data_IF_082818019105
#
_entry.id   IF_082818019105
#
_cell.length_a   1.000
_cell.length_b   1.000
_cell.length_c   1.000
_cell.angle_alpha   90.00
_cell.angle_beta   90.00
_cell.angle_gamma   90.00
#
_symmetry.space_group_name_H-M   'P 1'
#
loop_
_entity.id
_entity.type
_entity.pdbx_description
1 polymer ?
#
# COMPACT_ATOMS: atom_id res chain seq x y z
N UNK A 1 -9.49 57.76 22.57
CA UNK A 1 -8.84 57.15 22.23
C UNK A 1 -7.90 56.07 22.62
N UNK A 2 -8.78 55.04 22.58
CA UNK A 2 -7.69 53.42 22.90
C UNK A 2 -8.18 52.47 22.57
N UNK A 3 -7.75 51.65 21.32
CA UNK A 3 -7.89 50.58 20.37
C UNK A 3 -8.22 49.53 21.13
N UNK A 4 -9.46 48.95 21.79
CA UNK A 4 -8.88 47.14 21.97
C UNK A 4 -9.01 46.54 20.90
N UNK A 5 -7.72 45.88 20.33
CA UNK A 5 -7.83 44.86 19.59
C UNK A 5 -8.04 43.92 20.17
N UNK A 6 -9.27 42.74 19.96
CA UNK A 6 -9.70 41.87 20.31
C UNK A 6 -8.79 40.83 19.26
N UNK A 7 -8.13 40.16 20.13
CA UNK A 7 -6.80 38.67 19.26
C UNK A 7 -7.97 37.82 19.33
N UNK A 8 -8.18 37.20 18.15
CA UNK A 8 -8.96 36.18 17.85
C UNK A 8 -8.05 34.90 17.70
N UNK A 9 -8.03 34.39 18.71
CA UNK A 9 -7.34 32.75 18.17
C UNK A 9 -8.09 32.17 17.34
N UNK A 10 -7.74 31.71 16.20
CA UNK A 10 -7.74 30.76 15.65
C UNK A 10 -7.56 29.14 16.41
N UNK A 11 -8.33 28.82 16.68
CA UNK A 11 -8.97 27.41 16.81
C UNK A 11 -8.07 26.35 15.60
N UNK A 12 -6.82 26.08 15.83
CA UNK A 12 -6.24 25.02 14.70
C UNK A 12 -7.60 23.95 14.87
N UNK A 13 -7.65 23.38 13.78
CA UNK A 13 -8.36 22.32 13.74
C UNK A 13 -7.98 21.12 13.66
N UNK A 14 -7.76 20.39 14.89
CA UNK A 14 -7.20 19.35 14.87
C UNK A 14 -7.52 18.19 13.70
N UNK A 15 -6.43 17.72 12.79
CA UNK A 15 -6.07 16.81 12.05
C UNK A 15 -6.98 15.16 13.46
N UNK A 16 -7.93 14.58 12.88
CA UNK A 16 -8.92 13.59 13.10
C UNK A 16 -7.59 12.83 13.01
N UNK A 17 -6.55 12.29 14.51
CA UNK A 17 -5.51 11.46 14.16
C UNK A 17 -6.34 9.84 14.30
N UNK A 18 -6.60 9.21 12.94
CA UNK A 18 -7.42 8.30 12.52
C UNK A 18 -6.19 6.90 12.70
N UNK A 19 -6.06 6.51 13.36
CA UNK A 19 -5.31 5.46 13.77
C UNK A 19 -5.67 4.23 12.86
N UNK A 20 -4.25 3.83 12.03
CA UNK A 20 -4.79 2.90 10.58
C UNK A 20 -4.84 1.61 10.90
N UNK A 21 -5.49 0.76 12.19
CA UNK A 21 -5.45 -0.39 12.28
C UNK A 21 -6.28 -1.62 11.36
N UNK A 22 -4.67 -2.21 10.71
CA UNK A 22 -5.49 -3.03 9.77
C UNK A 22 -5.25 -4.79 10.86
N UNK A 23 -6.55 -4.93 10.48
CA UNK A 23 -6.90 -6.31 11.26
C UNK A 23 -6.57 -7.71 10.80
N UNK A 24 -5.83 -7.75 9.95
CA UNK A 24 -5.83 -8.56 8.71
C UNK A 24 -4.52 -9.02 8.39
N UNK A 25 -3.93 -10.55 9.01
CA UNK A 25 -2.72 -10.63 8.67
C UNK A 25 -2.81 -11.32 6.95
N UNK A 26 -2.03 -10.02 6.54
CA UNK A 26 -1.52 -10.20 5.08
C UNK A 26 -1.11 -11.69 4.72
N UNK A 27 -0.63 -12.76 5.69
CA UNK A 27 0.12 -13.79 5.55
C UNK A 27 -1.25 -14.68 5.22
N UNK A 28 -2.08 -14.40 5.58
CA UNK A 28 -3.12 -15.49 5.15
C UNK A 28 -3.23 -15.92 3.37
N UNK A 29 -2.98 -14.84 2.57
CA UNK A 29 -2.52 -14.81 1.45
C UNK A 29 -1.47 -15.85 0.67
N UNK A 30 -0.56 -16.69 1.67
CA UNK A 30 0.33 -17.53 1.23
C UNK A 30 -0.04 -18.69 1.75
N UNK A 31 -0.78 -18.85 2.63
CA UNK A 31 -1.72 -20.05 2.62
C UNK A 31 -2.41 -20.85 1.18
N UNK A 32 -1.46 -21.48 0.41
CA UNK A 32 -2.39 -21.84 -0.52
C UNK A 32 -3.31 -22.86 -0.52
N UNK A 33 -4.90 -22.63 -0.31
CA UNK A 33 -5.81 -23.49 -0.43
C UNK A 33 -5.85 -23.28 -2.34
N UNK A 34 -5.44 -24.46 -2.94
CA UNK A 34 -5.56 -24.86 -3.88
C UNK A 34 -5.55 -24.00 -5.19
N UNK A 35 -5.59 -23.01 -5.61
CA UNK A 35 -4.97 -22.11 -6.69
C UNK A 35 -3.68 -21.79 -7.21
N UNK A 36 -3.13 -23.23 -7.88
CA UNK A 36 -1.51 -23.40 -7.75
C UNK A 36 -1.35 -22.00 -8.70
N UNK A 37 -1.24 -20.78 -8.42
CA UNK A 37 -0.19 -19.38 -9.08
C UNK A 37 1.30 -19.51 -8.90
N UNK A 38 1.92 -20.47 -9.78
CA UNK A 38 3.27 -20.52 -9.54
C UNK A 38 3.62 -19.24 -10.32
N UNK A 39 3.89 -18.45 -9.08
CA UNK A 39 4.96 -17.18 -9.30
C UNK A 39 6.70 -17.50 -9.68
N UNK A 40 6.76 -17.92 -11.21
CA UNK A 40 8.03 -18.60 -11.92
C UNK A 40 8.57 -17.16 -11.88
N UNK A 41 9.44 -17.36 -10.76
CA UNK A 41 11.17 -16.49 -10.95
C UNK A 41 11.81 -16.45 -11.92
N UNK A 42 11.48 -15.98 -13.34
CA UNK A 42 11.91 -15.51 -14.33
C UNK A 42 12.83 -14.46 -14.61
N UNK A 43 14.25 -14.54 -15.46
CA UNK A 43 15.07 -13.43 -15.09
C UNK A 43 14.14 -12.31 -16.48
N UNK A 44 14.22 -11.44 -15.81
CA UNK A 44 13.84 -10.33 -16.58
C UNK A 44 14.19 -9.83 -18.19
N UNK A 45 14.55 -9.40 -18.89
CA UNK A 45 15.06 -9.47 -19.92
C UNK A 45 15.49 -7.79 -19.63
N UNK A 46 16.71 -7.47 -20.55
CA UNK A 46 17.26 -6.39 -20.33
C UNK A 46 16.86 -5.15 -21.05
N UNK A 47 16.01 -5.08 -21.95
CA UNK A 47 15.39 -4.22 -22.27
C UNK A 47 14.28 -3.43 -20.98
N UNK A 48 14.05 -4.56 -20.30
CA UNK A 48 12.63 -4.11 -19.39
C UNK A 48 13.53 -2.87 -18.24
N UNK A 49 14.49 -3.61 -17.92
CA UNK A 49 15.69 -2.61 -16.68
C UNK A 49 15.87 -1.50 -17.56
N UNK A 50 16.21 -1.15 -18.74
CA UNK A 50 16.33 -0.21 -19.23
C UNK A 50 15.62 1.11 -19.54
N UNK A 51 14.16 0.32 -19.63
CA UNK A 51 13.01 1.28 -20.00
C UNK A 51 12.96 1.63 -18.03
N UNK A 52 12.15 1.01 -17.57
CA UNK A 52 12.53 1.09 -15.85
C UNK A 52 13.42 2.46 -15.44
N UNK A 53 14.66 2.26 -15.88
CA UNK A 53 15.71 3.08 -15.25
C UNK A 53 15.14 4.81 -16.14
N UNK A 54 14.54 4.80 -17.34
CA UNK A 54 14.95 5.84 -18.62
C UNK A 54 13.14 6.85 -17.42
N UNK A 55 12.35 5.64 -17.68
CA UNK A 55 10.60 6.12 -17.28
C UNK A 55 10.47 5.99 -15.66
N UNK A 56 10.86 5.58 -15.06
CA UNK A 56 10.87 5.29 -13.58
C UNK A 56 11.81 5.85 -12.39
N UNK A 57 12.94 6.18 -13.14
CA UNK A 57 13.95 6.43 -12.15
C UNK A 57 14.35 4.78 -11.80
N UNK A 58 14.61 3.97 -11.61
CA UNK A 58 14.93 2.56 -11.20
C UNK A 58 16.19 2.15 -11.47
N UNK A 59 16.80 2.47 -10.85
CA UNK A 59 18.40 1.64 -10.53
C UNK A 59 18.21 0.28 -9.74
N UNK A 60 19.17 0.08 -9.64
CA UNK A 60 19.82 -1.34 -8.41
C UNK A 60 20.03 -0.28 -7.31
N UNK A 61 20.08 0.93 -7.45
CA UNK A 61 20.64 1.84 -5.70
C UNK A 61 19.06 2.40 -5.79
N UNK A 62 19.10 2.74 -6.58
CA UNK A 62 17.18 3.33 -5.82
C UNK A 62 16.21 2.64 -5.36
N UNK A 63 16.21 1.30 -5.94
CA UNK A 63 16.06 0.24 -5.64
C UNK A 63 15.92 -0.14 -3.97
N UNK A 64 16.80 -0.46 -4.01
CA UNK A 64 17.14 -0.82 -2.48
C UNK A 64 16.87 0.60 -1.30
N UNK A 65 17.66 1.51 -1.72
CA UNK A 65 17.44 3.00 -0.85
C UNK A 65 16.05 3.11 -0.71
N UNK A 66 15.34 3.02 -1.65
CA UNK A 66 13.81 3.16 -1.58
C UNK A 66 13.17 2.41 -0.56
N UNK A 67 13.28 1.56 -1.02
CA UNK A 67 12.60 0.19 -0.05
C UNK A 67 12.83 -0.02 1.26
N UNK A 68 14.73 0.00 1.72
CA UNK A 68 14.67 0.58 2.99
C UNK A 68 13.88 1.27 3.81
N UNK A 69 13.49 2.88 2.65
CA UNK A 69 13.01 4.35 3.29
C UNK A 69 11.89 3.88 3.61
N UNK A 70 10.87 3.11 2.76
CA UNK A 70 9.38 2.90 2.98
C UNK A 70 9.70 1.89 4.70
N UNK A 71 10.38 0.96 4.41
CA UNK A 71 10.43 -0.24 5.89
C UNK A 71 10.64 1.04 6.58
N UNK A 72 11.68 1.36 6.90
CA UNK A 72 12.01 2.14 8.15
C UNK A 72 10.72 3.54 8.49
N UNK A 73 9.78 3.94 7.54
CA UNK A 73 9.10 4.89 7.67
C UNK A 73 8.02 4.35 8.31
N UNK A 74 7.93 3.07 7.60
CA UNK A 74 6.60 2.21 8.18
C UNK A 74 6.34 1.80 9.50
N UNK A 75 7.83 1.45 10.45
CA UNK A 75 7.99 1.10 11.54
C UNK A 75 7.87 2.12 11.97
N UNK A 76 8.37 3.82 11.96
CA UNK A 76 8.29 4.59 12.40
C UNK A 76 6.67 5.11 13.18
N UNK A 77 6.10 4.93 11.59
CA UNK A 77 4.57 5.42 12.16
C UNK A 77 3.66 4.29 12.95
N UNK A 78 3.30 5.08 13.97
CA UNK A 78 2.65 4.44 14.95
C UNK A 78 0.95 3.71 14.79
N UNK A 79 0.78 4.74 13.74
CA UNK A 79 -0.67 4.70 13.17
C UNK A 79 -0.88 3.43 12.33
N UNK A 80 0.60 2.93 11.93
CA UNK A 80 0.58 1.77 11.00
C UNK A 80 0.81 0.55 11.28
N UNK A 81 0.08 -0.65 11.41
CA UNK A 81 -0.19 -1.67 12.01
C UNK A 81 -0.27 -2.83 11.09
N UNK A 82 0.45 -3.87 11.46
CA UNK A 82 0.65 -5.22 10.42
C UNK A 82 0.47 -4.96 8.93
N UNK A 83 1.81 -4.09 8.67
CA UNK A 83 1.69 -3.63 6.93
C UNK A 83 2.49 -4.75 6.37
N UNK A 84 1.97 -5.02 5.01
CA UNK A 84 3.34 -6.03 4.50
C UNK A 84 4.48 -5.02 4.28
N UNK A 85 5.51 -5.68 4.40
CA UNK A 85 7.15 -4.75 3.66
C UNK A 85 7.57 -5.83 2.87
N UNK A 86 7.10 -6.72 2.34
CA UNK A 86 7.80 -7.38 1.02
C UNK A 86 8.58 -6.50 0.00
N UNK A 87 9.43 -6.64 -0.68
CA UNK A 87 10.15 -5.58 -1.66
C UNK A 87 8.57 -6.01 -2.97
N UNK A 88 8.40 -6.95 -3.74
CA UNK A 88 7.31 -7.09 -4.77
C UNK A 88 5.68 -6.16 -4.47
N UNK A 89 5.55 -6.15 -2.97
CA UNK A 89 4.71 -5.62 -2.12
C UNK A 89 4.87 -3.63 -2.01
N UNK A 90 5.82 -3.17 -1.71
CA UNK A 90 6.46 -2.06 -1.48
C UNK A 90 6.57 -1.68 -3.14
N UNK A 91 7.61 -2.05 -3.97
CA UNK A 91 7.64 -1.98 -5.34
C UNK A 91 6.59 -1.50 -6.27
N UNK A 92 5.30 -2.09 -6.28
CA UNK A 92 4.32 -1.58 -6.63
C UNK A 92 3.76 -0.04 -6.42
N UNK A 93 3.96 0.43 -5.14
CA UNK A 93 3.91 1.69 -4.80
C UNK A 93 4.77 2.94 -5.24
N UNK A 94 6.12 2.14 -5.48
CA UNK A 94 7.44 2.92 -5.87
C UNK A 94 7.35 3.10 -7.56
N UNK A 95 6.84 2.08 -8.08
CA UNK A 95 6.50 2.25 -9.74
C UNK A 95 5.69 3.26 -10.08
N UNK A 96 4.53 3.19 -9.31
CA UNK A 96 3.08 3.94 -9.93
C UNK A 96 3.60 5.58 -9.32
N UNK A 97 4.48 5.69 -8.37
CA UNK A 97 4.77 7.39 -8.01
C UNK A 97 6.29 7.26 -8.55
N UNK A 98 6.73 6.70 -9.72
CA UNK A 98 8.32 7.12 -10.31
C UNK A 98 9.14 7.00 -9.70
N UNK A 99 9.72 6.26 -8.37
CA UNK A 99 10.44 6.15 -7.03
C UNK A 99 10.28 7.47 -6.34
N UNK A 100 9.22 8.45 -6.58
CA UNK A 100 9.06 9.37 -5.54
C UNK A 100 8.57 8.75 -4.24
N UNK A 101 9.35 8.87 -3.51
CA UNK A 101 9.09 8.19 -1.44
C UNK A 101 7.57 9.28 -0.83
N UNK A 102 7.77 10.52 -1.00
CA UNK A 102 6.83 10.89 -0.39
C UNK A 102 5.29 10.81 -1.03
N UNK A 103 5.41 10.43 -2.38
CA UNK A 103 4.06 10.30 -3.03
C UNK A 103 3.78 9.20 -3.01
N UNK A 104 4.52 7.59 -2.52
CA UNK A 104 4.90 6.69 -2.57
C UNK A 104 4.19 6.35 -1.00
N UNK A 105 5.02 7.17 -0.25
CA UNK A 105 4.29 7.15 1.33
C UNK A 105 2.44 7.26 1.75
N UNK A 106 2.14 8.35 0.70
CA UNK A 106 1.16 9.04 0.69
C UNK A 106 -0.22 7.97 -0.27
N UNK A 107 0.41 7.49 -0.61
CA UNK A 107 -0.38 6.17 -1.42
C UNK A 107 -0.76 4.88 -0.47
N UNK A 108 0.46 4.74 -0.34
CA UNK A 108 0.60 3.56 0.54
C UNK A 108 -0.25 3.91 1.90
N UNK A 109 -0.29 4.94 2.04
CA UNK A 109 -1.61 5.39 3.49
C UNK A 109 -3.20 5.42 3.17
N UNK A 110 -3.10 5.72 1.45
CA UNK A 110 -4.52 5.87 1.25
C UNK A 110 -5.02 4.37 0.63
N UNK A 111 -4.21 3.65 0.29
CA UNK A 111 -4.40 1.88 -0.19
C UNK A 111 -4.53 1.38 1.25
N UNK A 112 -3.92 2.04 2.34
CA UNK A 112 -4.49 0.80 3.90
C UNK A 112 -5.52 1.28 4.26
N UNK A 113 -6.05 2.82 4.32
CA UNK A 113 -7.32 3.24 4.45
C UNK A 113 -8.01 2.50 3.94
N UNK A 114 -7.87 2.18 2.50
CA UNK A 114 -9.06 1.63 1.59
C UNK A 114 -9.19 0.78 2.06
N UNK A 115 -8.56 -0.12 2.06
CA UNK A 115 -8.36 -1.41 2.81
C UNK A 115 -9.04 -1.67 4.24
N UNK A 116 -8.75 -1.21 4.96
CA UNK A 116 -9.53 -0.61 6.38
C UNK A 116 -10.89 -0.27 5.97
N UNK A 117 -11.39 0.72 5.45
CA UNK A 117 -12.81 1.06 4.96
C UNK A 117 -13.78 -0.07 4.53
N UNK A 118 -13.11 -0.96 3.22
CA UNK A 118 -13.91 -1.91 2.88
C UNK A 118 -13.52 -3.13 3.17
N UNK A 119 -13.21 -3.09 4.31
CA UNK A 119 -12.77 -4.67 4.23
C UNK A 119 -14.06 -6.06 4.03
N UNK A 120 -14.99 -5.84 4.04
CA UNK A 120 -15.97 -7.04 3.31
C UNK A 120 -15.67 -6.93 1.60
N UNK A 121 -14.93 -6.27 1.29
CA UNK A 121 -14.94 -6.26 0.13
C UNK A 121 -13.17 -6.98 -0.60
N UNK A 122 -12.54 -6.52 0.25
CA UNK A 122 -11.52 -6.82 0.24
C UNK A 122 -10.83 -8.46 1.05
N UNK A 123 -11.20 -8.60 1.61
CA UNK A 123 -10.91 -10.31 2.67
C UNK A 123 -12.19 -10.97 2.36
N UNK A 124 -11.51 -12.34 2.10
CA UNK A 124 -12.55 -13.47 2.32
C UNK A 124 -13.19 -13.82 1.12
N UNK A 125 -12.63 -13.22 0.18
CA UNK A 125 -13.03 -13.70 -1.29
C UNK A 125 -12.89 -14.51 -1.79
N UNK A 126 -13.81 -16.21 -1.54
CA UNK A 126 -13.81 -17.08 -1.55
C UNK A 126 -14.45 -17.53 -3.05
N UNK A 127 -13.99 -17.81 -3.81
CA UNK A 127 -14.76 -18.38 -5.14
C UNK A 127 -15.51 -19.62 -5.07
N UNK A 128 -15.04 -20.94 -3.99
CA UNK A 128 -15.89 -21.57 -3.64
C UNK A 128 -16.84 -21.58 -3.27
N UNK A 129 -17.16 -20.26 -2.47
CA UNK A 129 -19.00 -20.20 -1.85
C UNK A 129 -19.55 -20.55 -2.75
N UNK A 130 -21.13 -21.48 -2.04
CA UNK A 130 -22.08 -21.93 -3.19
C UNK A 130 -22.81 -21.24 -4.27
N UNK A 131 -22.96 -20.21 -3.20
CA UNK A 131 -23.61 -18.73 -4.08
C UNK A 131 -23.02 -18.06 -4.89
N UNK A 132 -21.61 -17.88 -5.22
CA UNK A 132 -20.74 -17.75 -5.92
C UNK A 132 -20.32 -18.90 -7.51
N UNK A 133 -20.28 -20.19 -6.86
CA UNK A 133 -20.48 -21.20 -7.75
C UNK A 133 -21.93 -21.30 -9.07
N UNK A 134 -22.51 -20.48 -8.38
CA UNK A 134 -23.97 -20.87 -9.02
C UNK A 134 -24.09 -20.15 -10.13
N UNK A 135 -23.55 -18.47 -9.71
CA UNK A 135 -23.70 -17.68 -10.16
C UNK A 135 -22.70 -17.95 -11.70
N UNK A 136 -21.09 -18.45 -11.32
CA UNK A 136 -20.43 -18.78 -11.91
C UNK A 136 -20.93 -19.90 -13.66
N UNK A 137 -21.03 -21.01 -13.00
CA UNK A 137 -21.68 -22.22 -13.55
C UNK A 137 -22.87 -21.77 -14.90
N UNK A 138 -23.92 -20.95 -14.39
CA UNK A 138 -24.71 -20.77 -15.61
C UNK A 138 -24.11 -19.67 -16.50
N UNK A 139 -23.16 -19.71 -17.15
CA UNK A 139 -22.62 -18.26 -17.84
C UNK A 139 -22.69 -19.29 -19.63
#
# INVERSE_FOLDING_TARGET
MTSSVVCATVAAGGMTTSELIMVNSWNDRYNTDNCSIKIKNKKLKKELYEIASRELRESESSRKECLEHLRNWIKQNPDIENCLTDDTFLLRFLRVKKFSIPMAEQTLLKYLNYRKRFKYFMNNLDCCEPNVSEIIGDG
#
